data_IF_978756756973
#
_entry.id   IF_978756756973
#
_cell.length_a   1.000
_cell.length_b   1.000
_cell.length_c   1.000
_cell.angle_alpha   90.00
_cell.angle_beta   90.00
_cell.angle_gamma   90.00
#
_symmetry.space_group_name_H-M   'P 1'
#
loop_
_entity.id
_entity.type
_entity.pdbx_description
1 polymer ?
#
# COMPACT_ATOMS: atom_id res chain seq x y z
N UNK A 1 -1.19 4.40 -28.23
CA UNK A 1 -2.57 4.33 -26.76
C UNK A 1 -2.28 5.32 -25.55
N UNK A 2 -2.77 5.41 -25.27
CA UNK A 2 -2.81 6.08 -23.97
C UNK A 2 -3.84 5.65 -22.98
N UNK A 3 -3.41 5.61 -21.42
CA UNK A 3 -4.15 5.11 -20.06
C UNK A 3 -4.07 5.97 -18.86
N UNK A 4 -5.34 5.72 -18.40
CA UNK A 4 -5.61 6.14 -17.20
C UNK A 4 -5.46 4.70 -16.46
N UNK A 5 -4.88 5.15 -15.02
CA UNK A 5 -4.23 4.23 -14.36
C UNK A 5 -4.42 4.81 -12.99
N UNK A 6 -5.25 4.06 -12.09
CA UNK A 6 -5.56 4.20 -10.88
C UNK A 6 -4.83 3.01 -10.11
N UNK A 7 -4.55 2.47 -8.57
CA UNK A 7 -4.37 1.51 -7.72
C UNK A 7 -5.54 1.77 -6.16
N UNK A 8 -6.05 0.73 -5.91
CA UNK A 8 -6.43 0.55 -4.67
C UNK A 8 -5.56 -0.50 -3.86
N UNK A 9 -5.24 -0.06 -2.45
CA UNK A 9 -4.55 -0.49 -1.48
C UNK A 9 -5.39 -1.01 -0.22
N UNK A 10 -5.23 -1.83 0.30
CA UNK A 10 -5.29 -2.14 1.57
C UNK A 10 -4.42 -2.09 2.75
N UNK A 11 -3.99 -1.22 3.69
CA UNK A 11 -3.21 -1.69 5.12
C UNK A 11 -2.86 -2.86 6.04
N UNK A 12 -1.89 -3.31 6.00
CA UNK A 12 -1.65 -4.82 6.67
C UNK A 12 -2.56 -4.36 8.12
N UNK A 13 -3.15 -5.40 8.96
CA UNK A 13 -3.46 -5.41 10.02
C UNK A 13 -2.55 -4.84 11.31
N UNK A 14 -2.79 -4.32 12.19
CA UNK A 14 -1.78 -3.76 13.32
C UNK A 14 -0.60 -4.62 13.86
N UNK A 15 -1.19 -5.85 14.05
CA UNK A 15 -0.27 -6.86 14.03
C UNK A 15 0.96 -7.21 13.02
N UNK A 16 0.59 -7.24 12.26
CA UNK A 16 1.59 -7.38 10.89
C UNK A 16 2.47 -6.16 10.91
N UNK A 17 1.81 -5.08 10.56
CA UNK A 17 2.51 -3.79 10.84
C UNK A 17 3.27 -3.60 11.47
N UNK A 18 3.20 -4.01 13.31
CA UNK A 18 3.84 -3.92 14.47
C UNK A 18 4.82 -4.66 13.98
N UNK A 19 4.97 -6.09 13.41
CA UNK A 19 6.08 -7.00 13.25
C UNK A 19 7.02 -6.34 12.09
N UNK A 20 6.24 -5.77 10.55
CA UNK A 20 7.28 -5.54 9.93
C UNK A 20 7.98 -4.04 10.25
N UNK A 21 7.20 -3.28 11.23
CA UNK A 21 7.88 -1.99 11.82
C UNK A 21 9.15 -2.59 13.04
N UNK A 22 9.68 -4.00 13.03
CA UNK A 22 10.46 -4.59 14.01
C UNK A 22 9.67 -4.04 15.57
N UNK A 23 8.29 -4.08 16.03
CA UNK A 23 8.22 -3.43 17.36
C UNK A 23 8.01 -5.09 17.75
N UNK A 24 8.06 -4.71 19.26
CA UNK A 24 7.90 -6.56 19.47
C UNK A 24 6.47 -6.60 20.19
N UNK A 25 5.72 -7.25 20.47
CA UNK A 25 4.61 -7.49 20.56
C UNK A 25 4.63 -7.33 22.25
N UNK A 26 3.72 -6.19 22.39
CA UNK A 26 3.12 -5.69 23.95
C UNK A 26 3.27 -6.91 24.37
N UNK A 27 4.12 -7.07 25.54
CA UNK A 27 4.17 -8.15 26.48
C UNK A 27 3.17 -7.90 27.04
N UNK A 28 2.13 -8.82 27.35
CA UNK A 28 0.44 -8.67 28.10
C UNK A 28 0.38 -7.56 29.30
N UNK A 29 -0.66 -6.61 29.48
CA UNK A 29 -1.11 -6.18 30.29
C UNK A 29 -0.92 -7.31 31.94
N UNK A 30 -0.13 -7.62 32.24
CA UNK A 30 -0.25 -8.51 33.91
C UNK A 30 1.16 -8.39 34.37
N UNK A 31 1.21 -6.78 34.79
CA UNK A 31 1.48 -6.95 36.29
C UNK A 31 0.33 -5.90 36.95
N UNK A 32 -0.08 -6.87 37.86
CA UNK A 32 -0.72 -5.38 39.36
C UNK A 32 0.27 -4.56 39.39
N UNK A 33 -0.76 -3.57 39.19
CA UNK A 33 -0.03 -2.06 39.26
C UNK A 33 -0.05 -2.06 41.26
N UNK A 34 0.98 -1.63 41.52
CA UNK A 34 1.04 -1.60 43.30
C UNK A 34 1.34 0.17 43.26
N UNK A 35 0.55 0.03 44.68
CA UNK A 35 0.12 1.71 44.92
C UNK A 35 1.19 2.51 44.20
N UNK A 36 0.55 3.59 43.85
CA UNK A 36 1.09 4.85 43.05
C UNK A 36 0.59 5.35 41.82
N UNK A 37 -0.72 5.65 41.34
CA UNK A 37 -0.65 6.11 39.82
C UNK A 37 -0.06 7.76 39.92
N UNK A 38 1.09 7.47 39.49
CA UNK A 38 1.73 8.35 38.65
C UNK A 38 1.61 8.96 37.56
N UNK A 39 0.87 9.78 37.64
CA UNK A 39 -0.01 11.00 36.52
C UNK A 39 0.95 10.93 35.69
N UNK A 40 2.43 10.79 36.09
CA UNK A 40 3.52 11.39 34.45
C UNK A 40 3.63 10.38 33.81
N UNK A 41 3.56 9.53 34.67
CA UNK A 41 3.50 7.87 33.58
C UNK A 41 2.78 7.36 32.73
N UNK A 42 1.31 7.99 33.49
CA UNK A 42 0.09 7.57 32.68
C UNK A 42 0.13 8.86 30.95
N UNK A 43 0.84 10.14 31.66
CA UNK A 43 0.71 10.72 30.26
C UNK A 43 1.99 10.57 28.98
N UNK A 44 2.96 9.79 30.08
CA UNK A 44 3.73 9.08 28.71
C UNK A 44 3.45 8.56 27.77
N UNK A 45 2.86 7.39 28.76
CA UNK A 45 2.25 5.76 27.96
C UNK A 45 0.94 6.58 26.84
N UNK A 46 0.16 7.48 27.01
CA UNK A 46 -1.05 7.86 26.36
C UNK A 46 -0.10 8.60 24.97
N UNK A 47 0.75 9.54 25.09
CA UNK A 47 1.80 10.02 24.49
C UNK A 47 2.21 9.20 23.50
N UNK A 48 3.12 8.01 23.68
CA UNK A 48 2.94 7.10 23.07
C UNK A 48 2.47 6.10 22.48
N UNK A 49 0.97 5.85 22.96
CA UNK A 49 0.08 5.54 21.98
C UNK A 49 -0.07 6.30 20.90
N UNK A 50 -0.62 7.58 21.25
CA UNK A 50 -0.92 7.93 19.82
C UNK A 50 0.00 8.15 18.89
N UNK A 51 1.56 8.21 19.39
CA UNK A 51 2.72 8.41 18.77
C UNK A 51 2.77 7.59 17.49
N UNK A 52 2.34 6.01 18.10
CA UNK A 52 1.93 5.02 17.43
C UNK A 52 1.24 4.74 16.20
N UNK A 53 -0.03 4.98 16.41
CA UNK A 53 -1.20 5.43 16.15
C UNK A 53 -1.29 6.03 14.84
N UNK A 54 -0.41 7.41 14.96
CA UNK A 54 -0.12 8.28 14.08
C UNK A 54 1.00 7.84 13.06
N UNK A 55 1.75 6.80 13.79
CA UNK A 55 2.41 6.00 12.35
C UNK A 55 1.88 5.16 11.47
N UNK A 56 1.24 3.99 12.38
CA UNK A 56 0.05 3.29 11.77
C UNK A 56 -0.77 3.72 10.58
N UNK A 57 -1.45 4.80 11.39
CA UNK A 57 -2.20 5.82 10.40
C UNK A 57 -1.50 6.37 8.85
N UNK A 58 -0.08 6.67 9.20
CA UNK A 58 0.65 6.97 8.07
C UNK A 58 1.38 6.01 6.99
N UNK A 59 1.57 4.41 7.55
CA UNK A 59 1.66 3.57 7.13
C UNK A 59 0.95 3.28 5.85
N UNK A 60 -0.01 3.27 5.82
CA UNK A 60 -1.26 3.38 4.81
C UNK A 60 -0.94 3.72 3.64
N UNK A 61 0.12 4.88 3.52
CA UNK A 61 0.49 4.96 1.89
C UNK A 61 1.65 4.72 1.38
N UNK A 62 2.34 3.67 2.55
CA UNK A 62 3.77 3.27 2.44
C UNK A 62 4.09 1.46 1.72
N UNK A 63 4.03 1.14 0.73
CA UNK A 63 3.84 0.21 -0.12
C UNK A 63 5.00 -1.14 0.61
N UNK A 64 5.60 -0.43 2.04
CA UNK A 64 6.59 -1.40 2.49
C UNK A 64 5.00 -2.59 3.88
N UNK A 65 4.09 -1.94 4.30
CA UNK A 65 3.37 -1.73 5.00
C UNK A 65 1.44 -2.05 4.50
N UNK A 66 1.67 -1.67 3.12
CA UNK A 66 0.09 -2.12 2.40
C UNK A 66 0.30 -2.98 1.67
N UNK A 67 -0.59 -3.46 0.40
CA UNK A 67 -1.11 -4.12 -0.19
C UNK A 67 -1.33 -3.60 -1.13
N UNK A 68 -1.45 -4.25 -2.65
CA UNK A 68 -2.04 -3.59 -3.66
C UNK A 68 -3.51 -4.83 -3.62
N UNK A 69 -4.65 -4.19 -3.82
CA UNK A 69 -5.52 -5.15 -3.78
C UNK A 69 -6.36 -5.16 -5.06
N UNK A 70 -6.83 -4.01 -5.45
CA UNK A 70 -7.05 -3.76 -7.17
C UNK A 70 -6.22 -2.85 -8.19
N UNK A 71 -6.09 -2.94 -9.11
CA UNK A 71 -5.42 -2.48 -10.23
C UNK A 71 -6.51 -1.99 -11.49
N UNK A 72 -6.91 -0.75 -11.51
CA UNK A 72 -7.74 -0.11 -12.57
C UNK A 72 -6.83 0.05 -13.76
N UNK A 73 -7.20 -0.09 -14.90
CA UNK A 73 -6.95 0.55 -16.54
C UNK A 73 -7.90 1.06 -17.34
N UNK A 74 -7.88 2.44 -17.47
CA UNK A 74 -8.56 2.70 -19.39
C UNK A 74 -7.63 2.87 -20.27
N UNK A 75 -8.40 2.12 -21.21
CA UNK A 75 -7.94 2.39 -22.61
C UNK A 75 -7.98 3.41 -23.58
N UNK A 76 -7.56 4.05 -23.88
CA UNK A 76 -8.10 5.25 -24.87
C UNK A 76 -6.86 4.96 -26.27
N UNK A 77 -7.66 5.82 -27.16
CA UNK A 77 -6.98 5.76 -28.40
C UNK A 77 -6.02 6.93 -28.51
N UNK A 78 -4.99 7.09 -29.57
CA UNK A 78 -4.20 8.50 -29.53
C UNK A 78 -4.91 9.93 -29.92
N UNK A 79 -6.16 9.45 -30.38
CA UNK A 79 -7.31 10.95 -30.15
C UNK A 79 -8.23 10.66 -28.86
N UNK A 80 -7.71 10.17 -27.64
CA UNK A 80 -8.59 10.00 -26.57
C UNK A 80 -10.18 9.48 -26.49
N UNK A 81 -10.42 8.71 -27.62
CA UNK A 81 -11.13 7.79 -27.74
C UNK A 81 -11.22 6.60 -26.43
N UNK A 82 -12.33 6.13 -25.93
CA UNK A 82 -12.53 5.21 -25.12
C UNK A 82 -12.31 3.42 -25.88
N UNK A 83 -11.52 2.91 -25.40
CA UNK A 83 -11.34 1.72 -26.38
C UNK A 83 -11.84 0.17 -25.35
N UNK A 84 -11.79 0.48 -23.99
CA UNK A 84 -11.92 -0.75 -22.96
C UNK A 84 -11.86 0.06 -21.75
N UNK A 85 -12.20 -0.82 -20.96
CA UNK A 85 -11.66 -0.76 -19.12
C UNK A 85 -11.48 -2.17 -18.66
N UNK A 86 -9.96 -2.02 -18.39
CA UNK A 86 -9.60 -3.63 -17.27
C UNK A 86 -9.70 -3.26 -15.54
N UNK A 87 -9.80 -3.83 -14.94
CA UNK A 87 -10.14 -4.02 -13.63
C UNK A 87 -9.49 -5.10 -13.37
N UNK A 88 -8.35 -5.56 -12.59
CA UNK A 88 -7.43 -7.15 -12.01
C UNK A 88 -7.62 -6.48 -10.32
N UNK A 89 -8.30 -7.58 -9.76
CA UNK A 89 -8.89 -7.63 -8.21
C UNK A 89 -8.70 -8.95 -7.85
N UNK A 90 -8.14 -9.27 -6.07
CA UNK A 90 -8.17 -10.40 -5.86
C UNK A 90 -6.81 -10.29 -4.28
N UNK A 91 -6.96 -11.47 -3.76
CA UNK A 91 -6.13 -11.84 -2.72
C UNK A 91 -4.14 -12.36 -3.10
N UNK A 92 -4.41 -12.02 -4.61
CA UNK A 92 -3.07 -12.95 -4.84
C UNK A 92 -2.34 -11.54 -5.66
N UNK A 93 -2.13 -10.99 -5.12
CA UNK A 93 -1.61 -9.26 -5.48
C UNK A 93 -0.31 -9.41 -6.59
N UNK A 94 0.69 -10.58 -6.08
CA UNK A 94 1.98 -10.95 -7.34
C UNK A 94 1.38 -11.27 -8.72
N UNK A 95 -0.18 -12.17 -8.42
CA UNK A 95 -0.70 -12.45 -9.47
C UNK A 95 -1.15 -10.99 -10.47
N UNK A 96 -1.65 -9.89 -9.68
CA UNK A 96 -2.15 -9.00 -10.33
C UNK A 96 -1.36 -7.99 -10.98
N UNK A 97 -0.04 -7.88 -10.36
CA UNK A 97 1.30 -7.40 -10.49
C UNK A 97 1.46 -7.85 -12.17
N UNK A 98 1.76 -9.34 -12.43
CA UNK A 98 1.82 -10.17 -13.43
C UNK A 98 0.90 -9.38 -14.63
N UNK A 99 -0.32 -9.72 -14.55
CA UNK A 99 -1.34 -9.42 -15.41
C UNK A 99 -0.74 -8.15 -15.73
N UNK A 100 -0.85 -6.91 -14.88
CA UNK A 100 -0.89 -5.24 -15.30
C UNK A 100 0.74 -5.14 -16.11
N UNK A 101 1.51 -6.03 -15.67
CA UNK A 101 2.93 -5.61 -16.29
C UNK A 101 2.73 -6.26 -17.55
N UNK A 102 2.12 -7.96 -17.90
CA UNK A 102 2.06 -8.54 -19.13
C UNK A 102 1.11 -7.52 -20.14
N UNK A 103 0.32 -6.87 -19.79
CA UNK A 103 -0.73 -5.99 -20.58
C UNK A 103 -0.22 -5.46 -21.06
N UNK A 104 0.95 -4.60 -20.04
CA UNK A 104 1.13 -2.99 -20.50
C UNK A 104 3.03 -3.59 -21.18
N UNK A 105 3.28 -4.77 -21.62
CA UNK A 105 4.20 -5.31 -22.59
C UNK A 105 3.96 -5.69 -23.89
N UNK A 106 2.53 -5.82 -23.92
CA UNK A 106 1.75 -6.25 -25.20
C UNK A 106 1.12 -4.80 -25.91
N UNK A 107 0.83 -3.74 -25.07
CA UNK A 107 0.28 -2.79 -25.65
C UNK A 107 0.97 -1.66 -25.66
N UNK A 108 2.27 -1.22 -24.76
CA UNK A 108 2.67 -0.23 -24.75
C UNK A 108 2.76 1.18 -25.27
N UNK A 109 1.76 1.48 -23.79
CA UNK A 109 1.06 3.23 -24.04
C UNK A 109 2.34 3.55 -23.85
N UNK A 110 2.05 5.24 -24.77
CA UNK A 110 2.98 6.01 -24.75
C UNK A 110 2.83 7.26 -23.46
N UNK A 111 1.47 7.26 -23.15
CA UNK A 111 0.96 8.06 -22.06
C UNK A 111 0.49 7.32 -20.71
N UNK A 112 0.80 7.51 -19.75
CA UNK A 112 -0.32 7.31 -18.47
C UNK A 112 -1.29 8.79 -18.16
N UNK A 113 -2.30 8.39 -17.21
CA UNK A 113 -2.80 9.34 -17.14
C UNK A 113 -3.04 9.43 -15.53
N UNK A 114 -2.85 9.99 -14.60
CA UNK A 114 -2.98 9.03 -13.02
C UNK A 114 -3.34 10.49 -11.90
N UNK A 115 -3.85 10.00 -10.98
CA UNK A 115 -4.23 11.04 -10.31
C UNK A 115 -3.00 11.17 -8.80
N UNK A 116 -2.06 11.95 -8.96
CA UNK A 116 -0.92 11.67 -8.50
C UNK A 116 -0.55 10.55 -8.66
N UNK A 117 0.16 10.16 -9.26
CA UNK A 117 0.76 8.24 -10.04
C UNK A 117 2.44 8.74 -9.58
N UNK A 118 2.76 9.79 -9.66
CA UNK A 118 4.09 10.05 -9.88
C UNK A 118 4.51 9.89 -8.32
N UNK A 119 3.74 10.64 -6.96
CA UNK A 119 4.11 10.51 -5.83
C UNK A 119 3.01 9.35 -5.29
N UNK A 120 2.19 8.61 -5.70
CA UNK A 120 1.76 7.67 -5.12
C UNK A 120 1.67 5.64 -5.62
N UNK A 121 1.09 5.95 -6.90
CA UNK A 121 0.37 4.74 -7.91
C UNK A 121 2.26 4.39 -8.34
N UNK A 122 2.79 4.69 -9.22
CA UNK A 122 3.71 4.07 -9.65
C UNK A 122 5.05 3.80 -8.51
N UNK A 123 5.66 4.69 -7.89
CA UNK A 123 6.42 4.44 -7.09
C UNK A 123 5.90 3.12 -5.86
N UNK A 124 4.91 2.89 -5.62
CA UNK A 124 3.95 2.56 -4.75
C UNK A 124 3.99 0.73 -5.27
N UNK A 125 3.90 1.32 -6.99
CA UNK A 125 3.50 -0.42 -7.49
C UNK A 125 4.76 -0.97 -7.97
N UNK A 126 6.06 0.14 -8.23
CA UNK A 126 7.30 -0.15 -8.29
C UNK A 126 7.75 -1.18 -6.87
N UNK A 127 7.41 -0.75 -5.67
CA UNK A 127 8.23 -0.86 -4.61
C UNK A 127 7.36 -2.57 -4.56
N UNK A 128 6.18 -3.04 -4.30
CA UNK A 128 5.21 -3.79 -4.16
C UNK A 128 5.61 -5.08 -5.37
N UNK A 129 5.95 -4.60 -6.59
CA UNK A 129 6.69 -5.41 -7.89
C UNK A 129 8.26 -5.89 -7.59
N UNK A 130 9.09 -5.07 -6.12
CA UNK A 130 10.28 -5.62 -6.05
C UNK A 130 10.30 -6.74 -4.63
N UNK A 131 9.25 -6.50 -3.47
CA UNK A 131 8.55 -7.48 -2.29
C UNK A 131 8.31 -8.78 -3.09
N UNK A 132 7.17 -8.73 -4.33
CA UNK A 132 6.69 -9.64 -4.64
C UNK A 132 7.63 -10.32 -5.78
N UNK A 133 8.74 -10.10 -6.06
CA UNK A 133 9.76 -10.67 -7.12
C UNK A 133 8.93 -10.32 -8.54
N UNK A 134 8.65 -9.45 -8.86
CA UNK A 134 8.03 -9.27 -10.18
C UNK A 134 8.02 -8.24 -11.39
N UNK A 135 8.88 -8.74 -12.22
CA UNK A 135 9.87 -7.68 -13.29
C UNK A 135 8.88 -6.87 -14.00
N UNK A 136 9.36 -5.33 -13.62
CA UNK A 136 8.12 -4.80 -14.17
C UNK A 136 8.50 -5.25 -16.33
N UNK A 137 8.25 -5.07 -16.96
CA UNK A 137 8.02 -5.72 -18.29
C UNK A 137 8.18 -3.87 -19.32
N UNK A 138 8.44 -2.99 -19.28
CA UNK A 138 8.33 -1.73 -19.71
C UNK A 138 9.85 -1.41 -18.99
#
# INVERSE_FOLDING_TARGET
>A
MKVVLDIETVQAPREEWARLAGKLPSRGESEPLGEGYDLFSAGAAEAERRAEDDQYAKSAFDATYSQIVCIGLLEFSDQLEPRGAVAWYGGDERELLRQFWSRLAQNRPSLFITHNGLGFDLPFMKKRSIIHQVKPSS
#
